data_IF_757956839321
#
_entry.id   IF_757956839321
#
_cell.length_a   1.000
_cell.length_b   1.000
_cell.length_c   1.000
_cell.angle_alpha   90.00
_cell.angle_beta   90.00
_cell.angle_gamma   90.00
#
_symmetry.space_group_name_H-M   'P 1'
#
loop_
_entity.id
_entity.type
_entity.pdbx_description
1 polymer ?
#
# COMPACT_ATOMS: atom_id res chain seq x y z
N UNK A 1 -2.38 6.24 -1.63
CA UNK A 1 -1.30 5.52 -1.05
C UNK A 1 -1.89 3.98 -1.60
N UNK A 2 -0.07 2.70 -1.48
CA UNK A 2 -0.44 2.05 -2.41
C UNK A 2 0.01 1.24 -0.82
N UNK A 3 -0.75 -0.03 -0.32
CA UNK A 3 -0.27 -1.05 0.40
C UNK A 3 -0.82 -2.40 -0.58
N UNK A 4 0.25 -3.64 0.01
CA UNK A 4 0.30 -4.83 -0.71
C UNK A 4 0.41 -5.76 0.76
N UNK A 5 -1.02 -6.39 0.38
CA UNK A 5 -1.31 -7.71 1.73
C UNK A 5 -0.69 -9.05 1.35
N UNK A 6 -0.84 -9.92 1.96
CA UNK A 6 -1.29 -11.63 1.94
C UNK A 6 -2.35 -11.59 2.60
N UNK A 7 -2.91 -12.41 2.69
CA UNK A 7 -3.61 -13.02 3.54
C UNK A 7 -3.54 -14.52 3.42
N UNK A 8 -4.33 -15.36 4.78
CA UNK A 8 -4.05 -16.46 4.97
C UNK A 8 -5.45 -17.20 5.25
N UNK A 9 -6.11 -18.22 4.77
CA UNK A 9 -7.56 -18.59 5.39
C UNK A 9 -7.65 -19.19 6.96
N UNK A 10 -6.79 -19.54 7.44
CA UNK A 10 -6.83 -19.32 8.66
C UNK A 10 -5.79 -19.62 9.36
N UNK A 11 -5.31 -19.53 10.76
CA UNK A 11 -4.31 -19.18 11.68
C UNK A 11 -3.23 -20.49 11.10
N UNK A 12 -4.08 -22.12 11.10
CA UNK A 12 -3.47 -22.95 10.74
C UNK A 12 -2.58 -23.42 8.97
N UNK A 13 -2.92 -22.55 8.18
CA UNK A 13 -2.87 -22.54 7.16
C UNK A 13 -1.67 -21.89 6.97
N UNK A 14 -0.94 -22.87 6.92
CA UNK A 14 1.00 -22.44 6.28
C UNK A 14 0.97 -22.26 4.98
N UNK A 15 0.40 -22.59 4.01
CA UNK A 15 -0.09 -21.87 2.70
C UNK A 15 0.15 -21.07 2.45
N UNK A 16 0.86 -19.64 2.24
CA UNK A 16 0.75 -18.66 1.90
C UNK A 16 0.36 -18.88 0.34
N UNK A 17 -1.08 -18.74 0.49
CA UNK A 17 -1.57 -18.57 -1.28
C UNK A 17 -0.81 -17.02 -1.12
N UNK A 18 0.08 -17.38 -2.56
CA UNK A 18 0.65 -15.78 -2.63
C UNK A 18 -0.44 -14.89 -3.40
N UNK A 19 -1.71 -14.30 -3.16
CA UNK A 19 -2.64 -14.00 -3.77
C UNK A 19 -2.66 -12.43 -3.00
N UNK A 20 -1.30 -12.20 -3.54
CA UNK A 20 -1.15 -10.77 -2.91
C UNK A 20 -2.08 -9.27 -3.44
N UNK A 21 -2.87 -8.88 -2.58
CA UNK A 21 -3.92 -7.91 -2.64
C UNK A 21 -3.85 -6.64 -2.89
N UNK A 22 -3.46 -5.78 -3.61
CA UNK A 22 -3.38 -4.68 -3.77
C UNK A 22 -4.20 -3.85 -3.20
N UNK A 23 -4.15 -2.71 -2.38
CA UNK A 23 -4.85 -1.77 -1.96
C UNK A 23 -4.29 -0.08 -2.65
N UNK A 24 -5.08 0.52 -3.22
CA UNK A 24 -4.96 2.13 -3.20
C UNK A 24 -6.18 3.01 -2.07
N UNK A 25 -5.32 3.44 -1.69
CA UNK A 25 -6.24 4.90 -0.77
C UNK A 25 -5.87 6.45 -1.21
N UNK A 26 -6.79 6.79 -0.05
CA UNK A 26 -6.66 8.40 0.01
C UNK A 26 -6.46 8.75 1.77
N UNK A 27 -5.47 8.83 2.17
CA UNK A 27 -5.60 9.49 3.73
C UNK A 27 -6.04 10.13 4.26
N UNK A 28 -7.03 9.82 5.23
CA UNK A 28 -8.18 10.64 5.80
C UNK A 28 -7.52 11.47 7.38
N UNK A 29 -7.16 10.44 7.85
CA UNK A 29 -6.25 10.86 9.50
C UNK A 29 -4.78 10.09 9.66
N UNK A 30 -3.72 10.94 10.34
CA UNK A 30 -2.95 10.53 10.58
C UNK A 30 -3.16 10.31 12.32
N UNK A 31 -2.91 8.88 12.98
CA UNK A 31 -3.11 8.92 14.43
C UNK A 31 -1.90 8.46 14.53
N UNK A 32 -0.97 8.88 16.15
CA UNK A 32 -0.31 8.61 16.91
C UNK A 32 -0.36 8.07 18.04
N UNK A 33 -0.43 6.37 18.09
CA UNK A 33 -1.16 5.57 19.32
C UNK A 33 0.50 6.13 20.71
N UNK A 34 0.25 6.46 21.43
CA UNK A 34 0.84 6.42 22.50
C UNK A 34 1.19 5.30 22.84
N UNK A 35 2.21 4.09 23.44
CA UNK A 35 1.72 2.97 24.66
C UNK A 35 2.88 3.40 25.57
N UNK A 36 3.06 4.39 25.45
CA UNK A 36 4.22 5.07 26.68
C UNK A 36 5.99 4.08 26.25
N UNK A 37 5.74 3.65 26.03
CA UNK A 37 7.27 2.81 25.88
C UNK A 37 7.58 2.94 24.82
N UNK A 38 6.32 3.17 23.59
CA UNK A 38 6.75 3.52 22.08
C UNK A 38 5.54 4.34 21.52
N UNK A 39 5.96 4.97 20.66
CA UNK A 39 4.71 5.35 19.55
C UNK A 39 5.07 4.94 18.20
N UNK A 40 3.26 4.61 17.92
CA UNK A 40 3.22 4.32 16.54
C UNK A 40 2.13 4.93 15.67
N UNK A 41 2.77 5.19 14.67
CA UNK A 41 1.92 6.14 13.50
C UNK A 41 1.29 4.97 12.82
N UNK A 42 -0.30 5.13 12.77
CA UNK A 42 -1.77 4.35 11.77
C UNK A 42 -1.68 5.62 10.62
N UNK A 43 -2.04 5.16 9.39
CA UNK A 43 -2.86 5.42 8.57
C UNK A 43 -4.78 5.10 8.72
N UNK A 44 -5.33 6.50 8.93
CA UNK A 44 -6.43 6.02 8.75
C UNK A 44 -7.37 6.31 7.20
N UNK A 45 -7.55 5.45 6.48
CA UNK A 45 -7.66 5.97 5.03
C UNK A 45 -8.90 5.13 4.38
N UNK A 46 -9.30 5.49 3.04
CA UNK A 46 -10.52 5.16 2.51
C UNK A 46 -9.57 4.89 1.27
N UNK A 47 -10.06 3.83 0.81
CA UNK A 47 -9.34 2.15 -0.25
C UNK A 47 -10.63 2.09 -1.00
N UNK A 48 -9.83 1.36 -2.24
CA UNK A 48 -10.23 0.49 -3.04
C UNK A 48 -9.61 -0.19 -3.26
N UNK A 49 -9.95 -2.01 -3.47
CA UNK A 49 -9.27 -2.91 -3.73
C UNK A 49 -9.10 -3.04 -5.40
N UNK A 50 -7.88 -3.75 -5.45
CA UNK A 50 -7.75 -4.06 -7.18
C UNK A 50 -8.41 -5.49 -7.95
N UNK A 51 -9.25 -6.39 -6.83
CA UNK A 51 -10.04 -7.58 -7.47
C UNK A 51 -11.25 -7.23 -8.07
N UNK A 52 -11.53 -6.03 -7.26
CA UNK A 52 -12.86 -5.22 -7.95
C UNK A 52 -12.79 -4.54 -9.78
N UNK A 53 -12.07 -5.16 -10.36
CA UNK A 53 -12.12 -5.01 -11.67
C UNK A 53 -12.96 -4.58 -12.74
N UNK A 54 -14.58 -4.74 -12.11
CA UNK A 54 -15.27 -4.34 -12.64
C UNK A 54 -15.64 -2.91 -12.96
N UNK A 55 -15.59 -2.20 -11.37
CA UNK A 55 -15.81 -1.08 -10.71
C UNK A 55 -14.99 -0.45 -10.46
N UNK A 56 -13.63 -0.75 -9.84
CA UNK A 56 -12.72 0.13 -8.71
C UNK A 56 -11.17 0.49 -9.34
N UNK A 57 -11.12 -0.26 -10.18
CA UNK A 57 -9.59 -0.25 -10.64
C UNK A 57 -9.43 -0.96 -12.00
N UNK A 58 -8.42 -0.65 -12.90
CA UNK A 58 -8.49 -0.97 -14.32
C UNK A 58 -7.00 -0.97 -14.89
N UNK A 59 -6.25 -1.49 -15.05
CA UNK A 59 -5.44 -1.59 -15.85
C UNK A 59 -4.93 -1.19 -17.54
N UNK A 60 -4.81 -0.60 -17.88
CA UNK A 60 -4.33 0.16 -19.73
C UNK A 60 -3.14 -0.98 -20.00
N UNK A 61 -3.78 -1.87 -21.62
CA UNK A 61 -3.18 -2.86 -21.74
C UNK A 61 -1.58 -2.47 -22.61
N UNK A 62 -2.21 -1.48 -22.94
CA UNK A 62 -1.13 -0.79 -23.99
C UNK A 62 0.37 0.15 -22.86
N UNK A 63 0.16 0.57 -22.01
CA UNK A 63 1.13 1.64 -21.00
C UNK A 63 0.95 0.79 -20.23
N UNK A 64 0.63 0.07 -19.63
CA UNK A 64 0.57 -0.63 -18.19
C UNK A 64 0.08 0.41 -17.45
N UNK A 65 -0.79 1.29 -17.11
CA UNK A 65 -0.75 2.14 -16.24
C UNK A 65 -2.32 2.07 -15.61
N UNK A 66 -1.88 2.07 -14.18
CA UNK A 66 -3.25 1.59 -12.89
C UNK A 66 -3.82 2.71 -13.10
N UNK A 67 -5.18 2.53 -13.24
CA UNK A 67 -6.41 3.41 -13.07
C UNK A 67 -7.31 3.13 -11.55
N UNK A 68 -7.75 4.23 -11.17
CA UNK A 68 -8.56 3.72 -9.83
C UNK A 68 -9.84 4.84 -9.81
N UNK A 69 -10.57 4.39 -9.47
CA UNK A 69 -11.73 5.02 -8.78
C UNK A 69 -11.70 5.59 -7.39
N UNK A 70 -11.62 6.63 -6.93
CA UNK A 70 -11.48 7.02 -6.02
C UNK A 70 -13.08 7.84 -5.44
N UNK A 71 -14.09 7.58 -6.29
CA UNK A 71 -15.40 8.20 -6.42
C UNK A 71 -15.71 6.44 -5.51
N UNK A 72 -15.36 5.17 -5.87
CA UNK A 72 -16.04 4.01 -5.00
C UNK A 72 -15.15 3.19 -4.04
N UNK A 73 -14.95 4.22 -2.70
CA UNK A 73 -14.40 4.02 -1.46
C UNK A 73 -15.03 2.57 -0.84
N UNK A 74 -14.50 1.27 -0.52
CA UNK A 74 -14.94 0.43 -0.43
C UNK A 74 -16.03 0.71 1.18
N UNK A 75 -15.97 1.62 2.14
CA UNK A 75 -16.58 2.03 3.04
C UNK A 75 -18.28 2.42 2.78
N UNK A 76 -18.06 1.98 1.41
CA UNK A 76 -19.97 2.04 1.21
C UNK A 76 -19.97 0.81 1.00
N UNK A 77 -19.26 0.02 1.12
CA UNK A 77 -20.19 -1.70 0.81
C UNK A 77 -20.25 -1.86 2.57
N UNK A 78 -21.25 -3.05 2.58
CA UNK A 78 -21.63 -3.30 4.00
C UNK A 78 -20.64 -4.52 4.83
N UNK A 79 -19.27 -4.87 4.00
CA UNK A 79 -18.18 -5.26 4.78
C UNK A 79 -17.66 -4.33 5.12
N UNK A 80 -17.46 -3.90 6.77
CA UNK A 80 -16.46 -3.38 7.26
C UNK A 80 -14.99 -3.98 7.19
N UNK A 81 -14.48 -3.84 6.32
CA UNK A 81 -13.46 -3.86 6.46
C UNK A 81 -12.73 -2.80 6.96
N UNK A 82 -11.28 -2.96 7.77
CA UNK A 82 -10.22 -2.49 8.70
C UNK A 82 -10.00 -1.71 8.07
N UNK A 83 -10.17 -0.12 8.87
CA UNK A 83 -9.57 1.29 7.98
C UNK A 83 -8.68 2.40 8.99
N UNK A 84 -7.85 0.84 9.21
CA UNK A 84 -6.53 1.47 9.70
C UNK A 84 -5.40 0.49 9.46
N UNK A 85 -3.92 0.76 8.53
CA UNK A 85 -2.94 0.30 8.95
C UNK A 85 -1.55 1.23 9.36
N UNK A 86 -0.93 0.39 9.45
CA UNK A 86 0.64 1.06 10.07
C UNK A 86 0.99 2.17 9.16
N UNK A 87 1.85 3.08 9.31
CA UNK A 87 2.33 4.00 8.06
C UNK A 87 3.61 3.27 7.98
N UNK A 88 4.30 2.27 8.32
CA UNK A 88 5.35 1.54 8.25
C UNK A 88 5.34 0.78 6.61
N UNK A 89 3.88 -0.01 6.39
CA UNK A 89 3.69 -0.91 5.37
C UNK A 89 3.08 0.05 4.69
N UNK A 90 2.80 1.39 4.97
CA UNK A 90 2.38 2.01 3.57
C UNK A 90 3.10 2.40 2.48
N UNK A 91 3.16 2.39 0.97
CA UNK A 91 3.78 3.33 -0.12
C UNK A 91 3.47 4.50 -0.07
N UNK A 92 3.99 5.66 -0.43
CA UNK A 92 3.22 6.82 -1.13
C UNK A 92 3.17 6.59 -2.64
N UNK A 93 2.27 7.19 -3.28
CA UNK A 93 1.89 7.36 -4.59
C UNK A 93 0.91 8.41 -4.67
N UNK A 94 0.88 9.19 -6.04
CA UNK A 94 0.33 10.29 -5.97
C UNK A 94 -1.00 9.97 -7.28
N UNK A 95 -1.92 10.84 -7.51
CA UNK A 95 -3.35 10.60 -7.93
C UNK A 95 -3.04 11.29 -8.93
N UNK A 96 -2.89 10.98 -10.67
CA UNK A 96 -3.56 12.46 -11.22
C UNK A 96 -4.92 12.07 -11.64
N UNK A 97 -5.71 12.62 -11.85
CA UNK A 97 -7.14 13.06 -12.49
C UNK A 97 -7.09 12.64 -14.43
N UNK A 98 -8.02 11.71 -14.17
CA UNK A 98 -8.49 11.10 -15.56
C UNK A 98 -9.41 12.17 -15.87
N UNK A 99 -9.46 13.47 -17.16
CA UNK A 99 -10.53 14.14 -17.19
C UNK A 99 -11.60 13.44 -18.12
N UNK A 100 -11.44 12.56 -18.80
CA UNK A 100 -12.44 11.92 -19.41
C UNK A 100 -13.53 10.99 -18.77
N UNK A 101 -13.09 10.77 -17.61
CA UNK A 101 -13.78 9.68 -16.45
C UNK A 101 -14.03 10.49 -15.38
N UNK A 102 -15.20 10.45 -15.08
CA UNK A 102 -15.03 10.82 -12.99
C UNK A 102 -14.85 10.28 -12.09
N UNK A 103 -14.11 10.99 -10.97
CA UNK A 103 -13.50 10.03 -10.31
C UNK A 103 -12.75 9.07 -10.26
N UNK A 104 -12.03 8.97 -11.62
CA UNK A 104 -10.78 8.16 -12.01
C UNK A 104 -9.89 8.70 -11.97
N UNK A 105 -8.72 8.27 -11.83
CA UNK A 105 -6.83 9.16 -11.12
C UNK A 105 -6.13 7.34 -11.93
N UNK A 106 -5.42 7.71 -12.25
CA UNK A 106 -3.55 7.59 -12.85
C UNK A 106 -2.76 7.45 -11.71
N UNK A 107 -2.41 6.20 -11.23
CA UNK A 107 -1.45 6.14 -9.90
C UNK A 107 0.05 6.04 -10.69
N UNK A 108 0.33 6.93 -9.79
CA UNK A 108 1.76 7.34 -10.22
C UNK A 108 2.43 6.97 -8.99
N UNK A 109 3.48 5.94 -8.95
CA UNK A 109 4.58 5.19 -7.89
C UNK A 109 5.47 6.67 -7.62
N UNK A 110 5.65 7.19 -6.04
CA UNK A 110 6.53 8.23 -5.50
C UNK A 110 7.40 8.11 -6.02
N UNK A 111 8.47 9.18 -6.76
CA UNK A 111 9.96 8.76 -6.60
C UNK A 111 10.57 8.70 -5.71
N UNK A 112 11.82 6.96 -5.91
CA UNK A 112 12.58 7.04 -4.71
C UNK A 112 13.89 8.33 -4.31
N UNK A 113 13.66 8.84 -4.36
CA UNK A 113 14.83 10.32 -3.87
C UNK A 113 14.26 11.41 -3.48
N UNK A 114 13.94 11.03 -2.21
CA UNK A 114 13.75 12.34 -1.16
C UNK A 114 15.48 12.50 -0.60
N UNK A 115 15.98 11.50 -0.43
CA UNK A 115 17.03 11.39 0.29
C UNK A 115 17.62 9.71 0.65
N UNK A 116 18.82 9.40 1.08
CA UNK A 116 19.52 7.94 1.45
C UNK A 116 18.42 7.96 2.61
N UNK A 117 18.86 8.44 3.31
CA UNK A 117 18.44 8.42 4.57
C UNK A 117 16.46 7.98 5.17
N UNK A 118 16.01 8.93 4.03
CA UNK A 118 14.56 8.67 4.17
C UNK A 118 13.81 7.49 3.21
N UNK A 119 14.75 7.05 2.32
CA UNK A 119 14.44 5.35 1.64
C UNK A 119 14.91 4.25 2.82
N UNK A 120 16.14 4.60 3.04
CA UNK A 120 16.62 3.62 4.26
C UNK A 120 15.22 3.85 5.35
N UNK A 121 14.27 4.93 5.48
CA UNK A 121 13.40 4.97 7.04
C UNK A 121 11.74 4.47 6.20
N UNK A 122 11.74 4.37 5.00
CA UNK A 122 11.18 3.83 4.17
C UNK A 122 11.07 2.38 4.04
N UNK A 123 12.29 1.83 4.13
CA UNK A 123 12.89 0.29 3.93
C UNK A 123 13.73 -0.07 4.73
N UNK A 124 13.83 -0.36 6.33
CA UNK A 124 14.89 -0.85 6.92
C UNK A 124 15.63 -1.85 6.99
N UNK A 125 14.73 -2.60 6.12
CA UNK A 125 15.58 -4.02 5.65
C UNK A 125 16.08 -4.16 4.79
N UNK A 126 16.58 -3.10 3.66
CA UNK A 126 16.76 -3.07 2.50
C UNK A 126 18.38 -2.67 2.81
N UNK A 127 18.51 -1.85 3.36
CA UNK A 127 20.17 -1.42 3.98
C UNK A 127 20.96 -2.96 4.94
N UNK A 128 20.12 -3.48 6.08
CA UNK A 128 20.36 -4.63 6.84
C UNK A 128 20.61 -6.39 6.10
N UNK A 129 19.22 -6.37 5.13
CA UNK A 129 19.86 -8.12 3.95
C UNK A 129 21.29 -7.33 3.34
N UNK A 130 21.63 -6.04 2.51
CA UNK A 130 22.75 -6.17 2.04
C UNK A 130 23.87 -6.29 2.65
N UNK A 131 23.87 -5.84 4.14
CA UNK A 131 25.10 -6.07 5.13
C UNK A 131 25.35 -7.27 4.96
N UNK A 132 24.18 -7.78 5.58
CA UNK A 132 23.75 -9.48 6.26
C UNK A 132 24.42 -10.30 4.83
N UNK A 133 24.06 -10.17 3.94
CA UNK A 133 24.40 -10.84 2.19
C UNK A 133 25.79 -10.58 2.37
N UNK A 134 26.37 -9.41 2.56
CA UNK A 134 28.17 -9.21 2.06
C UNK A 134 29.08 -9.48 3.47
N UNK A 135 27.92 -10.07 4.49
CA UNK A 135 29.34 -10.43 5.61
C UNK A 135 29.04 -11.77 4.93
N UNK A 136 27.77 -12.57 4.90
CA UNK A 136 27.51 -14.37 4.77
C UNK A 136 28.60 -14.91 3.43
N UNK A 137 29.00 -13.64 2.52
CA UNK A 137 29.54 -13.88 1.33
C UNK A 137 30.98 -13.60 1.70
N UNK A 138 31.70 -13.59 2.83
CA UNK A 138 33.08 -13.75 3.27
C UNK A 138 33.48 -14.92 3.50
N UNK A 139 32.87 -15.82 3.69
CA UNK A 139 33.36 -16.78 4.49
C UNK A 139 33.20 -18.26 3.69
#
# INVERSE_FOLDING_TARGET
MKVVTSFRASAKDMNLIDDEVTYYGVVKRILELDYVEFKQTMFYYDWVRIDDKINSCTVDPDTNLVFVNLGRFMRNTSEVDEPFILASVAKQVFYWRDLSRDNWYVVLDAPKRLSQEIDAYENPLSTTLIEDVLEVAKD
#
